data_IF_179656055590
#
_entry.id   IF_179656055590
#
_cell.length_a   1.000
_cell.length_b   1.000
_cell.length_c   1.000
_cell.angle_alpha   90.00
_cell.angle_beta   90.00
_cell.angle_gamma   90.00
#
_symmetry.space_group_name_H-M   'P 1'
#
loop_
_entity.id
_entity.type
_entity.pdbx_description
1 polymer ?
#
# COMPACT_ATOMS: atom_id res chain seq x y z
N UNK A 1 8.30 -30.37 -6.92
CA UNK A 1 9.55 -30.00 -6.62
C UNK A 1 9.73 -28.51 -5.24
N UNK A 2 8.73 -27.72 -5.96
CA UNK A 2 8.76 -26.73 -4.47
C UNK A 2 8.39 -26.90 -3.24
N UNK A 3 7.64 -27.77 -3.10
CA UNK A 3 7.16 -28.43 -1.67
C UNK A 3 8.16 -28.86 -1.03
N UNK A 4 9.30 -29.73 -1.53
CA UNK A 4 10.35 -30.04 -0.57
C UNK A 4 11.19 -28.38 -0.45
N UNK A 5 11.36 -27.59 -0.82
CA UNK A 5 12.95 -26.62 -0.90
C UNK A 5 12.04 -25.52 -0.36
N UNK A 6 12.33 -25.65 1.11
CA UNK A 6 11.74 -24.52 1.80
C UNK A 6 11.94 -23.07 1.28
N UNK A 7 13.15 -23.07 1.14
CA UNK A 7 14.14 -21.63 -0.02
C UNK A 7 13.11 -21.30 -1.18
N UNK A 8 12.41 -21.57 -1.83
CA UNK A 8 11.12 -21.60 -2.66
C UNK A 8 9.71 -21.28 -1.95
N UNK A 9 9.50 -21.29 -0.79
CA UNK A 9 8.42 -20.46 -0.41
C UNK A 9 7.94 -19.10 -0.41
N UNK A 10 6.98 -18.58 -0.63
CA UNK A 10 6.67 -17.41 -0.64
C UNK A 10 6.88 -17.58 1.14
N UNK A 11 7.35 -16.17 1.56
CA UNK A 11 6.88 -15.54 2.99
C UNK A 11 5.82 -14.94 3.53
N UNK A 12 5.12 -14.19 2.22
CA UNK A 12 3.88 -13.83 2.70
C UNK A 12 3.03 -13.50 0.82
N UNK A 13 1.83 -13.80 1.09
CA UNK A 13 0.82 -13.71 0.02
C UNK A 13 0.30 -11.90 -0.05
N UNK A 14 0.42 -11.62 -1.19
CA UNK A 14 -0.42 -10.38 -1.55
C UNK A 14 -0.96 -10.45 -3.21
N UNK A 15 -1.93 -9.95 -3.37
CA UNK A 15 -2.48 -9.96 -4.65
C UNK A 15 -1.64 -9.61 -5.76
N UNK A 16 -1.97 -10.83 -6.44
CA UNK A 16 -0.97 -10.94 -7.75
C UNK A 16 -1.20 -11.32 -8.65
N UNK A 17 -3.00 -11.60 -8.71
CA UNK A 17 -3.85 -12.05 -10.04
C UNK A 17 -4.60 -11.15 -10.40
N UNK A 18 -4.35 -11.16 -11.71
CA UNK A 18 -5.15 -10.26 -12.99
C UNK A 18 -5.12 -8.50 -12.37
N UNK A 19 -3.95 -8.50 -11.92
CA UNK A 19 -3.20 -6.86 -11.63
C UNK A 19 -3.67 -6.22 -12.47
N UNK A 20 -3.73 -5.00 -12.55
CA UNK A 20 -3.77 -4.19 -13.31
C UNK A 20 -2.79 -2.85 -13.50
N UNK A 21 -1.90 -2.83 -14.19
CA UNK A 21 -0.62 -2.23 -14.61
C UNK A 21 -0.44 -1.34 -15.50
N UNK A 22 0.50 -0.41 -15.67
CA UNK A 22 0.50 0.24 -17.00
C UNK A 22 1.49 -0.34 -17.82
N UNK A 23 1.12 -0.67 -19.40
CA UNK A 23 1.33 -1.64 -20.51
C UNK A 23 2.76 -0.92 -21.13
N UNK A 24 3.62 -0.93 -21.09
CA UNK A 24 4.90 -0.70 -22.12
C UNK A 24 4.52 -1.77 -23.56
N UNK A 25 4.46 -0.06 -23.94
CA UNK A 25 3.95 -0.47 -26.13
C UNK A 25 5.14 -1.05 -26.52
N UNK A 26 4.52 -2.12 -27.55
CA UNK A 26 5.78 -2.87 -28.55
C UNK A 26 6.80 -3.85 -27.63
N UNK A 27 6.04 -4.42 -26.66
CA UNK A 27 7.43 -5.45 -25.56
C UNK A 27 6.57 -6.86 -26.39
N UNK A 28 7.16 -7.69 -25.69
CA UNK A 28 6.51 -9.23 -25.83
C UNK A 28 5.33 -9.02 -24.80
N UNK A 29 5.30 -8.81 -24.16
CA UNK A 29 3.91 -8.61 -22.83
C UNK A 29 2.91 -8.35 -24.06
N UNK A 30 2.94 -6.71 -24.12
CA UNK A 30 1.87 -6.05 -25.45
C UNK A 30 1.61 -6.93 -26.31
N UNK A 31 2.65 -7.78 -26.90
CA UNK A 31 2.00 -8.90 -27.99
C UNK A 31 1.28 -10.09 -27.36
N UNK A 32 1.20 -10.63 -26.11
CA UNK A 32 0.33 -11.39 -25.49
C UNK A 32 -1.40 -10.49 -24.81
N UNK A 33 -0.96 -9.52 -24.28
CA UNK A 33 -1.91 -9.08 -24.11
C UNK A 33 -2.95 -7.98 -24.79
N UNK A 34 -2.84 -7.91 -26.03
CA UNK A 34 -3.17 -7.06 -27.24
C UNK A 34 -5.40 -7.45 -27.12
N UNK A 35 -5.27 -8.18 -26.21
CA UNK A 35 -6.91 -8.89 -26.82
C UNK A 35 -7.61 -8.21 -25.29
N UNK A 36 -7.48 -7.71 -24.33
CA UNK A 36 -7.76 -7.31 -22.88
C UNK A 36 -8.58 -6.20 -23.29
N UNK A 37 -8.67 -5.56 -24.11
CA UNK A 37 -9.53 -4.31 -24.02
C UNK A 37 -9.21 -2.78 -23.79
N UNK A 38 -7.74 -3.09 -22.84
CA UNK A 38 -7.02 -1.71 -22.53
C UNK A 38 -5.78 -1.47 -23.41
N UNK A 39 -5.28 -0.15 -23.78
CA UNK A 39 -4.22 -0.07 -24.81
C UNK A 39 -3.36 0.35 -23.92
N UNK A 40 -3.15 1.06 -22.71
CA UNK A 40 -2.45 1.38 -21.76
C UNK A 40 -2.18 1.05 -20.39
N UNK A 41 -3.34 -0.17 -20.10
CA UNK A 41 -3.45 -0.94 -18.91
C UNK A 41 -3.20 -2.47 -19.60
N UNK A 42 -2.85 -3.13 -18.40
CA UNK A 42 -3.10 -4.42 -18.93
C UNK A 42 -3.43 -5.09 -17.54
N UNK A 43 -4.36 -6.30 -17.73
CA UNK A 43 -4.41 -7.25 -16.16
C UNK A 43 -2.95 -8.30 -16.30
N UNK A 44 -1.99 -8.21 -15.53
CA UNK A 44 -1.19 -9.28 -15.57
C UNK A 44 -0.79 -10.04 -14.39
N UNK A 45 -0.81 -11.27 -14.23
CA UNK A 45 -0.84 -12.71 -12.53
C UNK A 45 0.79 -12.90 -12.99
N UNK A 46 1.29 -12.92 -11.73
CA UNK A 46 2.12 -13.21 -10.81
C UNK A 46 2.96 -12.74 -9.94
N UNK A 47 3.92 -13.98 -9.31
CA UNK A 47 4.36 -13.42 -8.11
C UNK A 47 5.03 -11.85 -8.68
N UNK A 48 5.66 -11.59 -9.20
CA UNK A 48 6.21 -9.81 -9.92
C UNK A 48 5.44 -9.20 -10.04
N UNK A 49 3.62 -9.56 -9.90
CA UNK A 49 2.79 -8.60 -9.41
C UNK A 49 2.46 -8.23 -8.16
N UNK A 50 2.80 -9.58 -7.74
CA UNK A 50 2.15 -9.35 -5.90
C UNK A 50 3.56 -8.45 -5.35
N UNK A 51 4.42 -8.69 -5.88
CA UNK A 51 6.14 -8.05 -5.42
C UNK A 51 5.41 -6.48 -5.22
N UNK A 52 5.09 -5.23 -5.76
CA UNK A 52 4.79 -4.20 -5.58
C UNK A 52 4.06 -3.67 -4.66
N UNK A 53 2.79 -5.05 -4.05
CA UNK A 53 1.96 -4.41 -3.40
C UNK A 53 2.90 -4.92 -2.12
N UNK A 54 3.85 -5.72 -1.90
CA UNK A 54 4.77 -6.10 -0.58
C UNK A 54 5.63 -4.48 -0.45
N UNK A 55 5.87 -4.37 -1.70
CA UNK A 55 6.85 -3.20 -1.40
C UNK A 55 6.31 -1.81 -1.16
N UNK A 56 4.93 -1.45 -1.21
CA UNK A 56 3.96 -0.69 -1.29
C UNK A 56 3.81 -0.51 0.14
N UNK A 57 3.71 -1.68 1.06
CA UNK A 57 3.58 -2.00 2.48
C UNK A 57 4.98 -1.39 3.07
N UNK A 58 5.60 -2.32 2.72
CA UNK A 58 6.69 -1.35 2.85
C UNK A 58 7.36 0.18 2.76
N UNK A 59 7.13 0.78 1.81
CA UNK A 59 6.86 2.25 1.85
C UNK A 59 5.89 3.20 3.02
N UNK A 60 4.48 2.05 3.16
CA UNK A 60 3.61 2.79 4.42
C UNK A 60 4.63 1.86 5.88
N UNK A 61 4.91 1.42 6.07
CA UNK A 61 5.56 1.10 7.06
C UNK A 61 6.88 1.64 7.51
N UNK A 62 7.89 1.86 6.45
CA UNK A 62 8.46 2.94 6.96
C UNK A 62 8.47 4.33 7.07
N UNK A 63 6.99 4.58 6.68
CA UNK A 63 6.56 5.96 6.49
C UNK A 63 5.69 6.25 8.22
N UNK A 64 5.35 5.15 8.91
CA UNK A 64 4.79 5.43 10.12
C UNK A 64 5.73 5.23 11.30
N UNK A 65 7.27 4.35 10.14
CA UNK A 65 8.09 3.78 11.37
C UNK A 65 9.47 4.11 10.99
N UNK A 66 10.21 4.95 10.89
CA UNK A 66 11.07 5.16 10.37
C UNK A 66 12.58 5.02 11.04
N UNK A 67 12.69 4.30 12.82
CA UNK A 67 12.95 3.59 13.44
C UNK A 67 13.07 2.22 12.71
N UNK A 68 12.83 1.89 11.97
CA UNK A 68 12.83 0.21 11.58
C UNK A 68 14.65 -0.23 10.99
N UNK A 69 14.57 -1.08 11.48
CA UNK A 69 16.38 -1.23 10.81
C UNK A 69 16.51 -3.17 10.65
N UNK A 70 17.52 -3.65 10.91
CA UNK A 70 17.65 -5.41 10.94
C UNK A 70 17.62 -6.01 12.31
N UNK A 71 16.29 -6.81 11.65
CA UNK A 71 15.33 -7.50 12.98
C UNK A 71 16.85 -8.57 13.55
N UNK A 72 16.58 -8.96 15.29
CA UNK A 72 17.45 -9.77 15.32
C UNK A 72 16.63 -11.16 15.53
N UNK A 73 16.14 -11.09 14.20
CA UNK A 73 15.40 -12.86 13.53
C UNK A 73 16.37 -13.13 11.89
N UNK A 74 16.77 -13.98 11.88
CA UNK A 74 17.10 -15.11 10.53
C UNK A 74 16.05 -15.32 9.74
N UNK A 75 16.62 -15.31 8.42
CA UNK A 75 15.23 -15.56 7.53
C UNK A 75 15.19 -17.29 7.94
N UNK A 76 14.44 -17.80 7.45
CA UNK A 76 14.27 -19.22 8.23
C UNK A 76 14.02 -20.06 7.02
N UNK A 77 13.81 -19.94 5.87
CA UNK A 77 14.15 -21.02 5.06
C UNK A 77 14.99 -21.33 4.05
N UNK A 78 16.19 -21.82 5.39
CA UNK A 78 17.23 -22.54 5.42
C UNK A 78 17.49 -23.44 5.94
N UNK A 79 18.33 -24.48 4.96
CA UNK A 79 18.30 -25.52 5.69
C UNK A 79 19.97 -26.13 5.48
N UNK A 80 20.38 -26.79 6.80
CA UNK A 80 21.98 -27.36 6.15
C UNK A 80 21.64 -29.00 6.43
N UNK A 81 21.87 -29.30 5.10
CA UNK A 81 21.65 -30.59 4.55
C UNK A 81 20.38 -30.85 4.04
N UNK A 82 19.49 -31.33 4.99
CA UNK A 82 17.63 -31.67 5.39
C UNK A 82 17.27 -30.68 5.37
N UNK A 83 16.30 -31.37 4.59
CA UNK A 83 15.34 -29.60 4.53
C UNK A 83 14.13 -30.24 5.61
N UNK A 84 14.09 -29.22 6.76
CA UNK A 84 12.83 -29.34 7.63
C UNK A 84 11.84 -30.05 7.06
N UNK A 85 11.00 -30.00 5.95
CA UNK A 85 10.19 -30.14 5.65
C UNK A 85 10.18 -31.49 4.16
N UNK A 86 11.68 -31.08 3.47
CA UNK A 86 11.50 -31.76 2.27
C UNK A 86 12.63 -33.37 2.67
N UNK A 87 13.14 -33.12 4.14
CA UNK A 87 13.61 -34.40 4.71
C UNK A 87 15.29 -34.94 4.02
N UNK A 88 15.80 -35.71 4.41
CA UNK A 88 17.20 -35.98 3.64
C UNK A 88 17.74 -35.22 2.63
N UNK A 89 18.65 -34.84 2.55
CA UNK A 89 19.05 -34.56 0.76
C UNK A 89 18.59 -33.45 0.25
N UNK A 90 17.04 -32.89 0.56
CA UNK A 90 16.37 -32.01 -0.01
C UNK A 90 16.81 -30.43 0.17
N UNK A 91 17.60 -30.08 1.10
CA UNK A 91 18.42 -28.59 1.23
C UNK A 91 19.30 -27.93 -0.13
N UNK A 92 18.85 -26.98 -0.70
CA UNK A 92 19.42 -27.12 -2.56
C UNK A 92 20.52 -26.02 -2.68
N UNK A 93 20.31 -25.05 -1.44
CA UNK A 93 21.44 -23.47 -2.21
C UNK A 93 21.84 -22.62 -0.91
N UNK A 94 22.79 -22.51 -1.18
CA UNK A 94 23.61 -21.36 -0.31
C UNK A 94 23.73 -22.17 1.45
N UNK A 95 24.13 -23.09 1.45
CA UNK A 95 24.17 -23.63 2.61
C UNK A 95 26.15 -23.07 4.10
N UNK A 96 25.18 -22.40 4.67
CA UNK A 96 26.71 -22.01 5.76
C UNK A 96 26.29 -22.32 7.21
N UNK A 97 27.48 -23.15 7.73
CA UNK A 97 27.58 -23.45 9.02
C UNK A 97 27.09 -22.40 10.30
N UNK A 98 27.10 -21.25 9.67
CA UNK A 98 26.63 -19.91 10.89
C UNK A 98 25.57 -19.57 10.74
N UNK A 99 24.67 -19.84 9.60
CA UNK A 99 23.65 -19.12 9.60
C UNK A 99 22.70 -18.45 10.24
N UNK A 100 22.73 -19.07 11.61
CA UNK A 100 21.80 -18.63 12.76
C UNK A 100 22.30 -17.85 13.65
N UNK A 101 23.66 -16.64 13.59
CA UNK A 101 24.85 -16.36 13.73
C UNK A 101 25.37 -15.17 12.99
N UNK A 102 25.23 -15.29 11.30
CA UNK A 102 25.65 -14.46 10.75
C UNK A 102 24.81 -13.21 10.72
N UNK A 103 25.10 -12.05 10.56
CA UNK A 103 25.12 -10.58 9.99
C UNK A 103 24.09 -10.65 8.50
N UNK A 104 24.96 -11.42 7.75
CA UNK A 104 24.02 -11.93 6.24
C UNK A 104 22.79 -12.34 6.20
N UNK A 105 22.17 -13.44 7.31
CA UNK A 105 20.79 -14.16 7.17
C UNK A 105 20.12 -13.42 7.88
N UNK A 106 20.35 -12.62 8.36
CA UNK A 106 19.22 -10.86 8.98
C UNK A 106 18.55 -10.74 8.43
N UNK A 107 17.21 -10.49 8.58
CA UNK A 107 16.35 -9.50 7.68
C UNK A 107 15.79 -8.02 8.19
N UNK A 108 15.57 -7.80 7.43
CA UNK A 108 14.62 -6.44 8.13
C UNK A 108 13.68 -6.81 9.01
N UNK A 109 13.24 -5.52 9.96
CA UNK A 109 12.44 -5.88 10.97
C UNK A 109 10.99 -5.71 9.81
N UNK A 110 10.93 -5.08 8.60
CA UNK A 110 9.69 -4.94 7.92
C UNK A 110 9.25 -6.09 7.24
N UNK A 111 10.27 -7.41 7.01
CA UNK A 111 10.03 -8.78 6.53
C UNK A 111 9.17 -9.67 8.11
N UNK A 112 9.84 -9.42 9.02
CA UNK A 112 9.61 -9.77 10.56
C UNK A 112 8.22 -9.39 10.91
N UNK A 113 8.08 -8.58 10.87
CA UNK A 113 6.23 -7.71 10.85
C UNK A 113 5.65 -8.16 10.13
N UNK A 114 5.59 -8.24 8.53
CA UNK A 114 4.70 -8.81 7.73
C UNK A 114 4.97 -10.29 8.15
N UNK A 115 5.72 -11.26 8.36
CA UNK A 115 5.19 -12.62 8.60
C UNK A 115 4.34 -12.39 10.19
N UNK A 116 4.99 -11.70 10.99
CA UNK A 116 4.56 -11.84 12.46
C UNK A 116 2.77 -11.38 12.06
N UNK A 117 2.09 -10.30 11.59
CA UNK A 117 1.19 -10.09 11.01
C UNK A 117 0.18 -10.26 10.24
N UNK A 118 0.64 -11.10 9.29
CA UNK A 118 -0.16 -12.00 7.98
C UNK A 118 -1.32 -13.10 8.88
N UNK A 119 -2.24 -13.09 7.60
CA UNK A 119 -3.40 -13.65 7.81
C UNK A 119 -3.67 -15.03 7.72
N UNK A 120 -3.33 -16.27 8.46
CA UNK A 120 -3.15 -17.46 7.87
C UNK A 120 -4.47 -18.40 7.79
N UNK A 121 -5.41 -17.60 8.94
CA UNK A 121 -6.76 -18.26 9.31
C UNK A 121 -7.73 -18.37 8.14
N UNK A 122 -8.11 -19.17 7.34
CA UNK A 122 -8.89 -19.38 6.72
C UNK A 122 -7.94 -19.57 5.13
N UNK A 123 -6.95 -19.37 5.10
CA UNK A 123 -6.39 -19.31 3.70
C UNK A 123 -5.54 -20.65 3.81
N UNK A 124 -5.43 -21.66 4.92
CA UNK A 124 -5.28 -22.91 4.55
C UNK A 124 -5.90 -23.98 3.65
N UNK A 125 -6.65 -24.01 3.18
CA UNK A 125 -7.44 -24.75 2.31
C UNK A 125 -8.15 -23.66 1.06
N UNK A 126 -7.49 -22.66 0.47
CA UNK A 126 -7.85 -21.78 -0.17
C UNK A 126 -7.92 -22.58 -1.80
N UNK A 127 -9.06 -23.45 -2.36
CA UNK A 127 -9.55 -23.77 -3.59
C UNK A 127 -10.01 -22.59 -3.93
N UNK A 128 -9.10 -21.61 -4.51
CA UNK A 128 -9.95 -20.41 -5.24
C UNK A 128 -11.02 -21.00 -6.77
N UNK A 129 -11.81 -20.62 -6.32
CA UNK A 129 -12.98 -20.50 -7.69
C UNK A 129 -12.20 -19.46 -8.61
N UNK A 130 -12.12 -20.69 -10.00
CA UNK A 130 -11.87 -19.92 -11.04
C UNK A 130 -9.82 -20.44 -11.39
N UNK A 131 -9.40 -21.21 -10.26
CA UNK A 131 -7.76 -22.16 -10.33
C UNK A 131 -8.20 -23.47 -10.73
N UNK A 132 -9.02 -23.78 -12.37
CA UNK A 132 -9.44 -24.79 -13.10
C UNK A 132 -7.45 -25.56 -13.22
N UNK A 133 -6.78 -24.61 -13.27
CA UNK A 133 -5.57 -25.48 -13.25
C UNK A 133 -4.62 -26.23 -12.15
N UNK A 134 -5.37 -25.66 -10.91
CA UNK A 134 -4.61 -26.45 -9.62
C UNK A 134 -5.27 -27.45 -9.11
N UNK A 135 -5.18 -28.26 -8.95
CA UNK A 135 -5.73 -29.95 -8.30
C UNK A 135 -6.12 -29.52 -6.74
N UNK A 136 -5.54 -28.70 -6.32
CA UNK A 136 -5.70 -28.37 -5.20
C UNK A 136 -5.20 -29.70 -4.00
N UNK A 137 -5.00 -30.80 -4.38
CA UNK A 137 -4.67 -32.06 -4.06
C UNK A 137 -3.52 -32.08 -2.96
N UNK A 138 -2.56 -30.66 -2.87
CA UNK A 138 -1.55 -30.76 -2.52
C UNK A 138 -1.29 -29.45 -1.19
N UNK A 139 -2.57 -29.51 -0.66
CA UNK A 139 -2.77 -28.66 0.68
C UNK A 139 -1.87 -29.33 1.79
N UNK A 140 -1.24 -29.09 2.40
CA UNK A 140 -1.01 -29.25 3.53
C UNK A 140 -2.14 -29.31 4.79
N UNK A 141 -2.45 -30.65 5.49
CA UNK A 141 -3.29 -30.83 6.25
C UNK A 141 -3.17 -30.12 7.33
N UNK A 142 -1.75 -29.79 7.51
CA UNK A 142 -0.98 -28.78 9.07
C UNK A 142 0.24 -27.99 8.90
N UNK A 143 0.33 -26.86 8.95
CA UNK A 143 0.87 -26.09 8.14
C UNK A 143 2.29 -26.10 9.16
N UNK A 144 3.66 -26.04 8.61
CA UNK A 144 4.95 -26.12 9.03
C UNK A 144 5.13 -24.45 10.15
N UNK A 145 5.28 -24.58 11.15
CA UNK A 145 5.50 -23.27 11.86
C UNK A 145 6.63 -23.16 12.18
N UNK A 146 6.78 -21.77 11.66
CA UNK A 146 7.83 -20.99 11.54
C UNK A 146 8.74 -20.36 12.91
N UNK A 147 10.01 -20.00 13.17
CA UNK A 147 10.54 -20.04 14.31
C UNK A 147 9.71 -18.41 14.70
N UNK A 148 8.67 -17.81 14.34
CA UNK A 148 8.05 -16.69 14.57
C UNK A 148 6.44 -17.31 15.47
N UNK A 149 6.97 -19.14 15.55
CA UNK A 149 5.36 -19.66 15.95
C UNK A 149 4.28 -19.82 14.79
N UNK A 150 4.26 -18.85 13.83
CA UNK A 150 3.41 -18.78 13.61
C UNK A 150 3.38 -19.82 12.19
N UNK A 151 2.38 -20.03 11.24
CA UNK A 151 1.70 -21.10 10.27
C UNK A 151 2.71 -20.40 9.17
N UNK A 152 3.25 -21.41 8.34
CA UNK A 152 4.35 -21.29 7.27
C UNK A 152 4.38 -22.45 6.27
N UNK A 153 3.94 -22.23 5.03
CA UNK A 153 3.71 -23.19 4.06
C UNK A 153 3.68 -22.67 2.02
N UNK A 154 3.99 -23.74 1.85
CA UNK A 154 5.05 -23.83 0.57
C UNK A 154 3.83 -22.97 -0.84
N UNK A 155 2.34 -22.83 -0.33
CA UNK A 155 1.39 -22.00 -1.38
C UNK A 155 1.30 -20.67 -0.39
N UNK A 156 0.90 -20.37 0.32
CA UNK A 156 0.96 -18.95 1.15
C UNK A 156 1.55 -18.21 2.06
N UNK A 157 2.93 -19.17 2.28
CA UNK A 157 3.79 -18.41 3.49
C UNK A 157 3.13 -18.54 4.68
N UNK A 158 3.82 -17.55 5.32
CA UNK A 158 2.87 -17.04 6.53
C UNK A 158 1.57 -16.41 6.64
N UNK A 159 0.37 -16.76 5.44
CA UNK A 159 -0.80 -16.16 4.86
C UNK A 159 -0.41 -15.09 4.29
N UNK A 160 -1.79 -13.97 4.11
CA UNK A 160 -2.15 -13.21 3.21
C UNK A 160 -1.93 -11.84 4.32
N UNK A 161 -0.91 -10.67 3.53
CA UNK A 161 -0.17 -9.41 3.99
C UNK A 161 -1.88 -8.39 4.53
N UNK A 162 -1.60 -8.79 5.63
CA UNK A 162 -2.51 -7.61 6.81
C UNK A 162 -1.87 -6.31 6.93
N UNK A 163 -2.41 -4.89 6.11
CA UNK A 163 -1.72 -3.90 6.31
C UNK A 163 -1.84 -2.69 7.59
N UNK A 164 -3.21 -2.99 8.19
CA UNK A 164 -3.71 -2.22 9.72
C UNK A 164 -3.01 -3.18 10.53
N UNK A 165 -2.69 -4.43 10.53
CA UNK A 165 -1.97 -4.87 11.67
C UNK A 165 -0.56 -4.90 11.39
N UNK A 166 0.11 -5.10 10.34
CA UNK A 166 1.30 -4.76 10.22
C UNK A 166 2.11 -2.95 10.32
N UNK A 167 0.92 -1.84 9.77
CA UNK A 167 1.16 -0.84 10.45
C UNK A 167 0.60 -0.53 11.88
N UNK A 168 0.26 -1.17 12.48
CA UNK A 168 -0.23 -0.96 13.83
C UNK A 168 1.11 -1.67 14.82
N UNK A 169 1.66 -2.92 14.29
CA UNK A 169 2.58 -3.19 14.95
C UNK A 169 4.19 -2.11 14.57
N UNK A 170 4.19 -1.54 13.18
CA UNK A 170 5.66 -0.72 12.80
C UNK A 170 5.28 0.55 14.20
N UNK A 171 4.33 1.03 13.91
CA UNK A 171 3.90 2.15 15.07
C UNK A 171 4.03 1.96 16.66
N UNK A 172 3.76 0.60 16.76
CA UNK A 172 4.32 0.60 18.19
C UNK A 172 5.55 0.49 18.14
N UNK A 173 5.94 -0.27 17.60
CA UNK A 173 7.64 0.21 17.46
C UNK A 173 8.67 1.16 17.25
N UNK A 174 8.08 2.30 16.40
CA UNK A 174 7.96 3.30 16.36
C UNK A 174 7.95 4.33 17.38
N UNK A 175 7.15 4.23 18.80
CA UNK A 175 6.39 4.62 19.69
C UNK A 175 7.50 4.33 20.57
N UNK A 176 7.48 3.00 20.77
CA UNK A 176 8.25 2.68 22.07
C UNK A 176 9.84 2.80 21.99
N UNK A 177 10.16 3.39 20.65
CA UNK A 177 11.72 3.83 20.60
C UNK A 177 12.01 5.13 20.81
N UNK A 178 10.58 5.80 20.18
CA UNK A 178 10.66 7.09 20.29
C UNK A 178 9.40 7.18 20.77
N UNK A 179 9.35 7.33 22.34
CA UNK A 179 8.41 7.80 23.09
C UNK A 179 7.51 9.16 22.98
N UNK A 180 8.62 10.35 22.89
CA UNK A 180 8.48 11.93 23.07
C UNK A 180 7.73 12.61 21.50
N UNK A 181 8.17 11.69 20.17
CA UNK A 181 7.53 11.41 18.75
C UNK A 181 8.35 12.92 18.12
N UNK A 182 9.30 12.95 18.71
CA UNK A 182 10.71 14.44 18.52
C UNK A 182 11.08 14.05 16.77
N UNK A 183 10.95 12.46 16.45
CA UNK A 183 11.88 11.92 15.75
C UNK A 183 13.18 11.58 16.06
N UNK A 184 13.60 11.36 16.86
CA UNK A 184 14.73 10.81 17.79
C UNK A 184 14.34 9.59 18.37
N UNK A 185 15.40 8.55 18.26
CA UNK A 185 15.23 7.59 19.17
C UNK A 185 15.55 7.55 20.22
N UNK A 186 15.56 7.40 21.27
CA UNK A 186 14.72 7.38 22.91
C UNK A 186 15.56 5.93 23.49
N UNK A 187 15.29 5.15 22.54
CA UNK A 187 15.13 3.76 23.49
C UNK A 187 15.42 2.42 22.28
N UNK A 188 16.79 2.53 21.92
CA UNK A 188 17.12 1.87 20.58
C UNK A 188 16.64 0.10 20.98
N UNK A 189 16.90 -0.19 22.05
CA UNK A 189 16.52 -1.60 22.78
C UNK A 189 15.66 -2.30 22.39
N UNK A 190 14.16 -1.46 22.36
CA UNK A 190 13.25 -2.27 21.98
C UNK A 190 13.10 -2.51 20.54
N UNK A 191 12.74 -3.97 20.35
CA UNK A 191 12.73 -4.91 19.35
C UNK A 191 11.59 -5.18 18.83
N UNK A 192 11.24 -5.79 17.29
CA UNK A 192 9.89 -6.02 16.94
C UNK A 192 9.02 -7.31 17.73
N UNK A 193 9.37 -7.98 18.66
CA UNK A 193 8.85 -8.92 19.06
C UNK A 193 8.70 -8.21 20.67
N UNK A 194 8.91 -7.41 21.46
CA UNK A 194 8.16 -6.24 22.61
C UNK A 194 7.24 -5.64 21.62
N UNK A 195 7.12 -5.15 20.74
CA UNK A 195 6.19 -4.37 20.09
C UNK A 195 5.14 -5.56 19.96
N UNK A 196 5.33 -6.72 19.12
CA UNK A 196 4.42 -7.42 19.08
C UNK A 196 3.77 -8.17 20.16
N UNK A 197 4.85 -8.33 21.54
CA UNK A 197 4.01 -8.58 22.43
C UNK A 197 2.50 -7.74 23.47
N UNK A 198 2.15 -6.43 22.95
CA UNK A 198 1.03 -5.33 22.92
C UNK A 198 0.82 -4.79 22.21
N UNK A 199 1.01 -4.87 20.76
CA UNK A 199 0.37 -4.07 19.42
C UNK A 199 -1.23 -4.94 19.44
N UNK A 200 -1.26 -5.83 19.68
CA UNK A 200 -2.72 -6.20 19.30
C UNK A 200 -3.86 -5.64 20.37
N UNK A 201 -3.23 -5.47 22.02
CA UNK A 201 -4.08 -4.92 22.54
C UNK A 201 -3.94 -3.36 22.56
N UNK A 202 -3.45 -3.04 21.64
CA UNK A 202 -3.42 -1.33 21.25
C UNK A 202 -4.47 -1.10 20.03
N UNK A 203 -5.30 -2.35 19.66
CA UNK A 203 -5.79 -2.53 18.23
C UNK A 203 -7.22 -2.55 19.36
N UNK A 204 -7.92 -1.21 18.69
CA UNK A 204 -9.55 -1.18 19.47
C UNK A 204 -10.32 -0.90 18.58
N UNK A 205 -11.50 -1.14 18.97
CA UNK A 205 -12.94 -0.59 17.76
C UNK A 205 -13.19 1.11 18.90
N UNK A 206 -13.82 1.67 17.94
CA UNK A 206 -13.90 3.22 18.63
C UNK A 206 -15.00 3.33 17.52
N UNK A 207 -16.04 3.79 18.26
CA UNK A 207 -17.30 4.46 17.81
C UNK A 207 -17.08 6.29 17.74
N UNK A 208 -17.51 6.61 16.80
CA UNK A 208 -17.26 8.51 16.44
C UNK A 208 -19.52 8.41 16.49
N UNK A 209 -19.81 9.62 17.33
CA UNK A 209 -21.40 9.86 17.29
C UNK A 209 -20.80 11.00 16.50
N UNK A 210 -22.21 11.12 15.42
CA UNK A 210 -22.39 12.12 14.49
C UNK A 210 -23.71 12.88 14.60
N UNK A 211 -23.67 13.98 14.51
CA UNK A 211 -25.09 15.02 14.45
C UNK A 211 -25.73 14.90 12.95
N UNK A 212 -25.63 13.95 11.88
CA UNK A 212 -26.02 13.87 10.91
C UNK A 212 -26.99 12.87 10.38
N UNK A 213 -27.93 12.81 9.43
CA UNK A 213 -28.72 11.54 8.89
C UNK A 213 -28.25 11.68 7.57
N UNK A 214 -27.17 11.90 7.03
CA UNK A 214 -26.76 12.25 5.79
C UNK A 214 -24.47 11.43 6.38
N UNK A 215 -24.59 10.66 5.04
CA UNK A 215 -22.91 10.47 4.64
C UNK A 215 -22.63 10.25 3.36
N UNK A 216 -21.39 10.51 2.62
CA UNK A 216 -21.12 10.93 1.51
C UNK A 216 -20.17 10.26 1.16
N UNK A 217 -20.07 9.67 0.37
CA UNK A 217 -18.89 9.16 -0.54
C UNK A 217 -18.41 9.71 -1.90
N UNK A 218 -17.36 10.36 -2.33
CA UNK A 218 -17.04 11.01 -3.47
C UNK A 218 -15.60 10.82 -4.04
N UNK A 219 -15.61 10.48 -5.65
CA UNK A 219 -14.34 10.33 -5.95
C UNK A 219 -14.05 10.66 -7.52
N UNK A 220 -12.99 10.33 -7.95
CA UNK A 220 -12.84 11.34 -9.67
C UNK A 220 -12.02 10.42 -10.23
N UNK A 221 -12.53 10.12 -11.82
CA UNK A 221 -12.05 9.40 -12.46
C UNK A 221 -11.99 9.95 -13.83
N UNK A 222 -10.99 9.33 -14.79
CA UNK A 222 -11.12 9.71 -16.08
C UNK A 222 -11.98 8.86 -17.78
N UNK A 223 -12.59 8.75 -17.80
CA UNK A 223 -13.45 7.96 -19.30
C UNK A 223 -12.15 8.28 -20.31
N UNK A 224 -11.86 7.22 -20.66
CA UNK A 224 -11.23 6.90 -21.27
C UNK A 224 -11.60 6.17 -22.66
N UNK A 225 -11.57 6.75 -23.91
CA UNK A 225 -11.64 6.52 -25.43
C UNK A 225 -10.77 6.37 -26.09
N UNK A 226 -9.99 4.83 -26.52
CA UNK A 226 -8.84 4.00 -27.39
C UNK A 226 -9.63 3.61 -28.66
N UNK A 227 -8.50 4.09 -29.53
CA UNK A 227 -8.92 3.70 -31.06
C UNK A 227 -7.77 2.24 -31.13
N UNK A 228 -7.74 1.60 -31.73
CA UNK A 228 -6.63 0.61 -32.22
C UNK A 228 -6.61 0.46 -34.11
N UNK A 229 -5.62 1.82 -34.36
CA UNK A 229 -5.50 1.73 -35.92
C UNK A 229 -5.51 0.65 -36.59
N UNK A 230 -4.79 -0.54 -35.97
CA UNK A 230 -4.38 -1.63 -37.03
C UNK A 230 -6.14 -2.40 -36.98
N UNK A 231 -6.80 -1.95 -36.42
CA UNK A 231 -8.11 -3.08 -36.02
C UNK A 231 -9.40 -2.25 -36.49
N UNK A 232 -9.41 -1.27 -36.25
CA UNK A 232 -10.48 -0.01 -36.20
C UNK A 232 -11.24 -0.38 -34.49
N UNK A 233 -10.57 -1.68 -33.50
CA UNK A 233 -11.55 -2.11 -32.37
C UNK A 233 -11.23 -0.43 -31.43
N UNK A 234 -11.98 -0.58 -30.31
CA UNK A 234 -12.45 0.49 -29.64
C UNK A 234 -12.39 0.01 -28.38
N UNK A 235 -12.18 0.78 -27.49
CA UNK A 235 -11.27 0.43 -26.17
C UNK A 235 -11.50 1.24 -25.29
N UNK A 236 -12.01 1.17 -24.07
CA UNK A 236 -12.77 1.57 -22.77
C UNK A 236 -11.89 1.15 -21.52
N UNK A 237 -12.03 2.48 -20.27
CA UNK A 237 -11.27 2.27 -19.21
C UNK A 237 -12.76 1.47 -18.31
N UNK A 238 -12.46 0.51 -17.23
CA UNK A 238 -13.08 0.49 -16.42
C UNK A 238 -13.10 0.92 -15.71
N UNK A 239 -14.58 1.92 -15.01
CA UNK A 239 -14.57 3.03 -14.54
C UNK A 239 -15.47 2.64 -13.07
N UNK A 240 -15.44 1.27 -12.80
CA UNK A 240 -16.47 1.02 -11.37
C UNK A 240 -16.10 1.05 -10.61
N UNK A 241 -17.05 1.36 -9.52
CA UNK A 241 -16.78 1.63 -8.06
C UNK A 241 -17.73 1.18 -7.32
N UNK A 242 -17.85 1.33 -5.94
CA UNK A 242 -18.38 0.57 -4.99
C UNK A 242 -18.90 1.43 -3.95
N UNK A 243 -20.15 1.37 -3.67
CA UNK A 243 -20.39 2.15 -2.08
C UNK A 243 -21.20 1.50 -1.07
N UNK A 244 -20.94 1.29 0.10
CA UNK A 244 -21.83 0.35 0.87
C UNK A 244 -23.11 0.98 0.96
N UNK A 245 -24.28 0.64 1.17
CA UNK A 245 -25.22 0.91 1.39
C UNK A 245 -25.90 0.58 3.35
N UNK A 246 -25.81 1.35 4.18
CA UNK A 246 -25.88 1.35 5.11
C UNK A 246 -27.55 0.94 5.78
N UNK A 247 -27.72 0.02 6.48
CA UNK A 247 -29.29 -0.39 6.82
C UNK A 247 -29.89 1.62 7.73
N UNK A 248 -31.55 1.62 7.38
CA UNK A 248 -31.74 2.14 7.15
C UNK A 248 -31.77 3.56 5.77
N UNK A 249 -30.50 2.95 5.14
CA UNK A 249 -30.78 4.08 3.93
C UNK A 249 -32.36 4.51 3.30
N UNK A 250 -32.94 5.28 3.15
CA UNK A 250 -34.31 5.43 2.44
C UNK A 250 -33.56 6.11 1.25
N UNK A 251 -32.89 6.99 0.72
CA UNK A 251 -32.37 7.90 -0.48
C UNK A 251 -30.96 7.69 -0.62
N UNK A 252 -30.58 7.50 -1.73
CA UNK A 252 -29.16 7.76 -2.45
C UNK A 252 -29.61 9.10 -3.61
N UNK A 253 -28.60 10.04 -3.23
CA UNK A 253 -28.50 10.57 -4.11
C UNK A 253 -27.19 11.06 -4.87
N UNK A 254 -27.19 10.97 -6.22
CA UNK A 254 -25.72 10.41 -7.31
C UNK A 254 -25.72 12.03 -7.91
N UNK A 255 -25.00 12.51 -7.87
CA UNK A 255 -24.00 14.04 -8.88
C UNK A 255 -23.30 13.20 -9.59
N UNK A 256 -23.36 12.74 -11.16
CA UNK A 256 -22.25 12.83 -11.71
C UNK A 256 -22.16 13.91 -12.81
N UNK A 257 -20.77 14.79 -12.56
CA UNK A 257 -20.28 15.68 -13.08
C UNK A 257 -18.87 15.60 -14.43
N UNK A 258 -19.35 15.06 -15.55
CA UNK A 258 -18.50 15.26 -16.60
C UNK A 258 -17.89 16.61 -17.04
N UNK A 259 -17.10 16.17 -18.39
CA UNK A 259 -16.62 17.61 -18.71
C UNK A 259 -16.58 17.24 -19.90
N UNK A 260 -17.95 17.02 -20.49
CA UNK A 260 -18.34 17.27 -21.70
C UNK A 260 -17.64 17.80 -22.85
N UNK A 261 -17.43 19.23 -22.99
CA UNK A 261 -16.78 19.48 -23.66
C UNK A 261 -15.18 20.31 -23.11
N UNK A 262 -14.28 20.16 -23.58
CA UNK A 262 -12.88 21.04 -23.59
C UNK A 262 -12.42 21.18 -25.03
N UNK A 263 -12.35 22.81 -24.67
CA UNK A 263 -12.22 23.80 -25.83
C UNK A 263 -10.74 23.58 -26.35
N UNK A 264 -9.61 23.21 -25.17
CA UNK A 264 -8.16 23.57 -25.10
C UNK A 264 -7.74 21.84 -25.60
N UNK A 265 -8.42 20.70 -25.61
CA UNK A 265 -8.54 19.55 -26.44
C UNK A 265 -9.17 19.20 -27.25
N UNK A 266 -10.22 20.31 -27.38
CA UNK A 266 -11.28 20.25 -28.96
C UNK A 266 -11.96 18.80 -28.87
N UNK A 267 -12.09 18.19 -27.55
CA UNK A 267 -13.33 17.11 -27.28
C UNK A 267 -14.47 17.13 -27.14
N UNK A 268 -15.52 16.54 -27.48
CA UNK A 268 -16.64 16.22 -26.69
C UNK A 268 -17.30 14.76 -26.43
N UNK A 269 -17.73 14.98 -25.50
CA UNK A 269 -18.48 13.39 -25.65
C UNK A 269 -19.81 13.91 -24.51
N UNK A 270 -20.72 12.87 -24.14
CA UNK A 270 -21.79 12.04 -23.69
C UNK A 270 -21.67 10.96 -22.82
N UNK A 271 -21.58 11.27 -21.35
CA UNK A 271 -21.24 9.96 -20.66
C UNK A 271 -22.56 10.11 -19.69
N UNK A 272 -23.00 9.02 -19.50
CA UNK A 272 -24.24 8.76 -18.07
C UNK A 272 -23.60 7.79 -17.12
N UNK A 273 -24.40 7.67 -15.97
CA UNK A 273 -24.24 6.71 -14.55
C UNK A 273 -24.63 5.48 -14.85
N UNK A 274 -24.51 4.05 -14.41
CA UNK A 274 -25.17 2.81 -14.10
C UNK A 274 -24.83 3.05 -12.66
N UNK A 275 -26.15 2.81 -12.19
CA UNK A 275 -25.79 2.25 -10.41
C UNK A 275 -26.79 1.13 -10.67
N UNK A 276 -26.04 -0.14 -10.06
CA UNK A 276 -26.76 -0.98 -9.31
C UNK A 276 -26.94 -1.24 -7.99
N UNK A 277 -28.13 -1.38 -7.18
CA UNK A 277 -28.62 -1.42 -5.60
C UNK A 277 -28.49 -2.83 -5.67
N UNK A 278 -27.25 -3.12 -4.88
CA UNK A 278 -27.29 -4.89 -4.59
C UNK A 278 -26.71 -5.60 -5.05
N UNK A 279 -25.74 -5.11 -6.30
CA UNK A 279 -25.30 -6.34 -7.50
C UNK A 279 -26.35 -7.38 -7.84
N UNK A 280 -27.31 -6.87 -8.09
CA UNK A 280 -28.29 -7.98 -8.72
C UNK A 280 -28.34 -8.01 -10.34
N UNK A 281 -27.40 -7.23 -10.95
CA UNK A 281 -27.49 -6.99 -12.24
C UNK A 281 -28.20 -6.21 -12.96
N UNK A 282 -28.89 -4.97 -12.31
CA UNK A 282 -29.74 -4.38 -13.23
C UNK A 282 -29.64 -2.97 -12.65
N UNK A 283 -29.89 -1.54 -13.46
CA UNK A 283 -29.52 -0.68 -13.48
C UNK A 283 -30.26 -0.12 -12.66
N UNK A 284 -30.87 0.26 -11.85
CA UNK A 284 -31.16 1.06 -11.10
C UNK A 284 -31.61 2.65 -11.14
N UNK A 285 -30.30 3.19 -11.95
CA UNK A 285 -30.26 4.89 -12.56
C UNK A 285 -31.01 4.59 -13.80
N UNK A 286 -31.65 3.73 -14.68
CA UNK A 286 -32.44 3.81 -16.20
C UNK A 286 -33.43 4.17 -15.52
N UNK A 287 -32.96 5.63 -16.73
CA UNK A 287 -34.19 6.24 -16.74
C UNK A 287 -34.65 7.42 -15.85
N UNK A 288 -33.60 7.60 -14.54
CA UNK A 288 -34.41 8.00 -13.59
C UNK A 288 -33.31 9.68 -13.09
N UNK A 289 -32.08 9.31 -14.03
CA UNK A 289 -31.09 10.70 -14.50
C UNK A 289 -31.74 12.17 -15.04
N UNK A 290 -31.47 13.15 -14.14
CA UNK A 290 -32.10 14.22 -14.51
C UNK A 290 -30.73 14.84 -14.91
N UNK A 291 -30.45 15.83 -15.88
CA UNK A 291 -29.65 16.23 -16.55
C UNK A 291 -30.05 18.18 -15.78
N UNK A 292 -29.28 18.94 -15.23
CA UNK A 292 -28.63 20.11 -14.94
C UNK A 292 -27.98 20.29 -15.13
N UNK A 293 -27.45 21.42 -16.42
CA UNK A 293 -26.58 21.72 -16.79
C UNK A 293 -25.50 20.63 -17.53
N UNK A 294 -24.02 20.45 -17.02
CA UNK A 294 -23.26 19.74 -16.83
C UNK A 294 -23.73 18.49 -15.82
N UNK A 295 -24.41 18.50 -14.82
CA UNK A 295 -24.51 17.92 -14.13
C UNK A 295 -25.71 16.25 -13.90
N UNK A 296 -25.72 15.57 -14.31
CA UNK A 296 -26.41 14.50 -13.86
C UNK A 296 -26.68 14.48 -12.17
N UNK A 297 -28.08 14.13 -11.87
CA UNK A 297 -28.40 14.18 -11.40
C UNK A 297 -29.54 13.01 -10.95
N UNK A 298 -28.98 11.62 -10.84
CA UNK A 298 -29.76 10.60 -9.78
C UNK A 298 -30.11 10.52 -8.87
N UNK A 299 -31.59 10.55 -8.21
CA UNK A 299 -32.71 10.37 -6.67
C UNK A 299 -33.32 9.16 -6.90
N UNK A 300 -32.27 8.07 -5.95
CA UNK A 300 -32.59 6.77 -5.92
C UNK A 300 -33.63 6.81 -4.72
N UNK A 301 -34.56 6.13 -4.49
CA UNK A 301 -35.14 5.25 -3.34
C UNK A 301 -35.03 3.97 -3.30
N UNK A 302 -34.27 3.95 -1.80
CA UNK A 302 -33.82 2.73 -1.10
C UNK A 302 -34.84 1.97 -0.19
N UNK A 303 -34.61 1.14 -0.58
CA UNK A 303 -35.35 -0.19 0.46
C UNK A 303 -34.88 -0.92 0.88
N UNK A 304 -35.33 -1.67 2.06
CA UNK A 304 -34.83 -2.72 2.95
C UNK A 304 -33.90 -3.79 2.30
N UNK A 305 -34.41 -4.04 0.99
CA UNK A 305 -33.82 -4.85 0.18
C UNK A 305 -32.41 -4.88 0.28
N UNK A 306 -32.58 -3.61 0.01
CA UNK A 306 -30.67 -3.11 -0.41
C UNK A 306 -29.87 -2.93 0.55
N UNK A 307 -30.13 -2.74 1.78
CA UNK A 307 -29.47 -2.68 3.00
C UNK A 307 -28.19 -3.66 3.29
N UNK A 308 -27.63 -3.29 3.84
CA UNK A 308 -26.40 -3.75 4.09
C UNK A 308 -25.76 -4.37 2.93
N UNK A 309 -26.12 -3.98 1.84
CA UNK A 309 -25.31 -4.42 0.47
C UNK A 309 -24.48 -3.55 0.06
N UNK A 310 -24.04 -3.97 -1.08
CA UNK A 310 -23.13 -2.79 -2.35
C UNK A 310 -23.93 -2.50 -3.38
N UNK A 311 -23.74 -1.07 -3.66
CA UNK A 311 -24.37 -0.52 -4.74
C UNK A 311 -22.98 -0.52 -5.37
N UNK A 312 -22.93 -0.60 -6.86
CA UNK A 312 -22.50 -1.10 -8.09
C UNK A 312 -22.40 0.09 -8.89
N UNK A 313 -21.65 1.15 -9.07
CA UNK A 313 -21.44 2.14 -10.40
C UNK A 313 -20.29 2.02 -11.67
N UNK A 314 -21.06 2.06 -12.55
CA UNK A 314 -20.13 2.54 -13.58
C UNK A 314 -20.17 3.42 -14.56
N UNK A 315 -19.76 4.12 -15.53
CA UNK A 315 -19.68 5.23 -16.18
C UNK A 315 -19.75 4.52 -18.00
N UNK A 316 -20.91 4.60 -18.54
CA UNK A 316 -21.52 4.58 -19.61
C UNK A 316 -21.09 5.87 -20.51
N UNK A 317 -20.22 5.75 -22.28
CA UNK A 317 -21.00 6.85 -23.22
C UNK A 317 -20.24 6.71 -23.98
N UNK A 318 -19.91 7.70 -24.97
CA UNK A 318 -19.29 8.28 -25.83
C UNK A 318 -18.51 9.27 -25.94
N UNK A 319 -17.28 9.69 -26.70
CA UNK A 319 -16.99 10.80 -26.93
C UNK A 319 -16.09 10.70 -28.37
N UNK A 320 -15.71 11.98 -28.70
CA UNK A 320 -14.83 11.98 -29.97
C UNK A 320 -14.04 13.37 -29.71
N UNK A 321 -12.77 13.27 -30.21
CA UNK A 321 -11.74 13.78 -30.04
C UNK A 321 -11.52 14.49 -31.39
N UNK A 322 -11.14 16.08 -31.76
CA UNK A 322 -11.53 16.74 -32.74
C UNK A 322 -9.73 16.58 -33.21
N UNK A 323 -9.27 17.17 -32.68
CA UNK A 323 -7.61 17.72 -32.63
C UNK A 323 -7.13 15.97 -32.95
N UNK A 324 -6.87 15.18 -32.17
CA UNK A 324 -6.20 13.93 -32.24
C UNK A 324 -6.32 13.14 -33.78
N UNK A 325 -7.26 13.68 -34.51
CA UNK A 325 -7.07 12.78 -35.74
C UNK A 325 -6.24 13.55 -36.95
N UNK A 326 -5.68 14.49 -36.45
CA UNK A 326 -5.16 15.71 -37.31
C UNK A 326 -3.05 14.91 -37.26
N UNK A 327 -3.11 14.57 -36.19
CA UNK A 327 -2.08 14.50 -35.59
C UNK A 327 -1.66 12.80 -35.79
N UNK A 328 -2.24 12.10 -35.43
CA UNK A 328 -1.96 10.52 -35.72
C UNK A 328 -3.06 9.67 -36.22
N UNK A 329 -3.60 9.57 -37.16
CA UNK A 329 -5.33 9.52 -37.42
C UNK A 329 -5.23 7.89 -37.29
N UNK A 330 -4.14 7.24 -36.70
CA UNK A 330 -4.39 5.35 -36.27
C UNK A 330 -3.95 5.25 -34.58
N UNK A 331 -3.93 6.51 -33.86
CA UNK A 331 -4.30 6.66 -32.69
C UNK A 331 -5.08 7.92 -32.04
N UNK A 332 -6.11 7.89 -31.98
CA UNK A 332 -6.33 9.43 -30.82
C UNK A 332 -7.39 8.79 -29.61
N UNK A 333 -6.86 9.36 -28.73
CA UNK A 333 -7.91 9.28 -27.46
C UNK A 333 -8.63 10.53 -27.09
N UNK A 334 -9.40 10.01 -26.84
CA UNK A 334 -10.64 11.18 -25.69
C UNK A 334 -10.61 10.60 -24.56
N UNK A 335 -10.53 11.44 -23.55
CA UNK A 335 -10.38 11.59 -21.89
C UNK A 335 -11.98 12.52 -21.62
N UNK A 336 -12.31 11.88 -21.04
CA UNK A 336 -13.79 12.94 -20.13
C UNK A 336 -13.03 12.53 -18.54
N UNK A 337 -13.05 13.40 -17.96
CA UNK A 337 -12.98 13.66 -16.44
C UNK A 337 -13.60 13.66 -15.98
N UNK A 338 -13.93 13.46 -15.07
CA UNK A 338 -15.74 13.21 -14.03
C UNK A 338 -15.52 13.60 -12.68
N UNK A 339 -16.11 13.70 -12.03
CA UNK A 339 -16.36 13.92 -10.87
C UNK A 339 -17.67 12.76 -10.29
N UNK A 340 -17.93 12.42 -9.25
CA UNK A 340 -19.23 11.61 -8.92
C UNK A 340 -18.83 11.94 -7.18
N UNK A 341 -20.31 12.44 -6.57
CA UNK A 341 -20.51 12.79 -5.12
C UNK A 341 -22.19 11.84 -5.18
N UNK A 342 -21.72 10.83 -4.50
CA UNK A 342 -22.94 10.11 -3.73
C UNK A 342 -23.33 10.55 -2.36
N UNK A 343 -24.96 10.86 -2.37
CA UNK A 343 -25.47 11.24 -0.44
C UNK A 343 -25.99 10.22 -0.38
N UNK A 344 -25.90 9.38 0.48
CA UNK A 344 -27.37 9.01 1.63
C UNK A 344 -27.69 9.06 2.45
N UNK A 345 -28.82 9.21 2.47
CA UNK A 345 -29.88 9.87 3.78
C UNK A 345 -30.41 8.68 4.60
N UNK A 346 -30.38 8.59 5.43
CA UNK A 346 -31.02 7.53 6.60
C UNK A 346 -31.95 7.91 7.71
N UNK A 347 -32.66 6.95 7.70
CA UNK A 347 -33.30 7.02 8.50
C UNK A 347 -33.40 6.91 10.05
N UNK A 348 -33.31 7.85 10.84
CA UNK A 348 -32.52 7.70 12.09
C UNK A 348 -33.61 7.80 13.27
N UNK A 349 -34.79 7.01 13.03
CA UNK A 349 -35.72 6.75 14.01
C UNK A 349 -35.12 5.89 15.22
N UNK A 350 -34.58 5.04 14.12
CA UNK A 350 -33.73 4.26 15.43
C UNK A 350 -32.46 4.19 15.30
N UNK A 351 -31.37 3.65 16.27
CA UNK A 351 -29.83 3.74 16.01
C UNK A 351 -29.73 3.24 15.21
N UNK A 352 -28.37 4.01 14.41
CA UNK A 352 -28.07 3.19 13.21
C UNK A 352 -26.14 3.51 13.34
N UNK A 353 -25.99 2.42 13.29
CA UNK A 353 -24.36 2.06 13.22
C UNK A 353 -23.97 1.56 12.39
N UNK A 354 -23.05 2.38 11.69
CA UNK A 354 -22.05 1.84 10.20
C UNK A 354 -20.58 1.36 10.41
N UNK A 355 -21.06 0.56 10.09
CA UNK A 355 -19.75 -0.59 9.84
C UNK A 355 -19.39 -0.89 8.57
N UNK A 356 -18.90 -0.62 7.76
CA UNK A 356 -18.55 -1.34 6.55
C UNK A 356 -17.60 -2.18 6.60
N UNK A 357 -18.14 -3.32 5.81
CA UNK A 357 -17.19 -4.46 5.79
C UNK A 357 -16.22 -4.10 4.66
N UNK A 358 -14.70 -4.85 4.79
CA UNK A 358 -14.52 -4.82 3.90
C UNK A 358 -14.22 -5.24 2.71
N UNK A 359 -13.87 -4.64 1.15
CA UNK A 359 -14.41 -5.31 0.19
C UNK A 359 -13.15 -5.63 -0.26
N UNK A 360 -12.02 -6.97 -0.66
CA UNK A 360 -10.93 -6.83 -1.10
C UNK A 360 -10.69 -6.47 -2.51
N UNK A 361 -11.63 -6.20 -3.39
CA UNK A 361 -11.24 -5.30 -4.87
C UNK A 361 -11.38 -4.14 -4.64
N UNK A 362 -12.21 -3.15 -4.06
CA UNK A 362 -12.11 -1.82 -3.91
C UNK A 362 -12.47 -1.62 -3.18
N UNK A 363 -12.14 0.12 -2.66
CA UNK A 363 -12.27 0.71 -1.34
C UNK A 363 -13.40 1.56 -1.49
N UNK A 364 -14.23 1.74 -0.26
CA UNK A 364 -14.93 3.12 -0.48
C UNK A 364 -14.84 3.39 0.81
N UNK A 365 -15.08 4.60 1.21
CA UNK A 365 -15.54 5.42 2.66
C UNK A 365 -17.03 5.99 3.12
N UNK A 366 -17.37 5.83 3.78
CA UNK A 366 -18.66 7.20 4.11
C UNK A 366 -18.36 7.88 5.19
N UNK A 367 -18.54 9.43 4.55
CA UNK A 367 -18.04 10.55 5.73
C UNK A 367 -19.53 11.44 5.97
N UNK A 368 -19.76 11.89 7.21
CA UNK A 368 -20.65 12.56 7.25
C UNK A 368 -20.66 13.63 6.68
N UNK A 369 -21.76 13.80 6.64
CA UNK A 369 -21.86 15.50 5.75
C UNK A 369 -23.11 15.85 6.17
N UNK A 370 -23.10 17.20 5.46
CA UNK A 370 -24.58 17.88 5.80
C UNK A 370 -25.52 17.27 5.93
N UNK A 371 -26.68 17.84 7.40
CA UNK A 371 -28.07 17.37 7.78
C UNK A 371 -28.98 17.37 6.36
N UNK A 372 -29.88 16.41 6.26
CA UNK A 372 -31.23 16.55 5.17
C UNK A 372 -31.79 17.59 5.73
N UNK A 373 -32.89 18.15 4.99
CA UNK A 373 -33.81 19.22 5.27
C UNK A 373 -35.31 18.68 6.04
N UNK A 374 -34.75 16.92 6.25
CA UNK A 374 -35.52 16.63 7.05
C UNK A 374 -35.25 16.07 8.59
N UNK A 375 -34.29 16.57 9.11
CA UNK A 375 -33.09 16.79 10.20
C UNK A 375 -34.02 17.30 11.49
N UNK A 376 -33.74 16.48 12.27
CA UNK A 376 -34.32 16.73 13.86
C UNK A 376 -33.61 16.86 14.98
N UNK A 377 -33.38 18.05 16.01
CA UNK A 377 -32.15 17.01 16.87
C UNK A 377 -32.99 15.81 17.86
N UNK A 378 -34.05 15.63 17.62
CA UNK A 378 -34.11 14.20 17.95
C UNK A 378 -33.72 12.87 18.02
N UNK A 379 -32.86 12.94 16.25
CA UNK A 379 -31.91 12.12 15.63
C UNK A 379 -30.45 12.30 16.37
N UNK A 380 -30.00 13.64 17.32
CA UNK A 380 -28.80 13.63 17.78
C UNK A 380 -28.18 12.03 18.51
N UNK A 381 -27.21 11.75 17.93
CA UNK A 381 -26.83 11.05 18.54
C UNK A 381 -27.04 9.43 18.02
N UNK A 382 -27.72 9.62 17.36
CA UNK A 382 -28.47 8.27 16.51
C UNK A 382 -27.60 7.47 15.26
N UNK A 383 -27.21 8.12 15.57
CA UNK A 383 -25.62 7.64 13.93
C UNK A 383 -24.60 7.84 14.59
N UNK A 384 -23.94 6.26 14.74
CA UNK A 384 -22.43 5.97 15.21
C UNK A 384 -21.66 5.17 13.88
N UNK A 385 -20.50 5.96 13.54
CA UNK A 385 -19.44 5.00 13.47
C UNK A 385 -18.21 4.18 13.89
N UNK A 386 -18.41 3.16 13.84
CA UNK A 386 -17.47 2.10 14.53
C UNK A 386 -16.89 1.53 13.40
N UNK A 387 -15.38 2.16 13.92
CA UNK A 387 -14.15 1.26 13.02
C UNK A 387 -13.03 0.62 13.95
N UNK A 388 -12.52 -0.07 13.23
CA UNK A 388 -10.65 -0.59 14.04
C UNK A 388 -10.11 1.32 14.51
N UNK A 389 -9.23 1.11 14.90
CA UNK A 389 -8.58 2.15 15.22
C UNK A 389 -7.36 1.53 15.87
N UNK A 390 -6.26 2.88 16.28
CA UNK A 390 -5.01 2.23 17.21
C UNK A 390 -4.89 3.46 18.34
N UNK A 391 -5.07 2.88 19.46
CA UNK A 391 -5.09 3.44 20.13
C UNK A 391 -3.20 3.68 21.03
N UNK A 392 -3.04 4.76 20.66
CA UNK A 392 -1.73 5.25 21.27
C UNK A 392 -1.48 5.95 22.59
N UNK A 393 -2.66 6.59 23.21
CA UNK A 393 -2.72 6.79 24.28
C UNK A 393 -2.50 5.90 25.45
N UNK A 394 -2.67 4.81 24.76
CA UNK A 394 -2.77 3.55 25.81
C UNK A 394 -0.88 2.90 26.07
N UNK A 395 -0.72 3.08 25.14
CA UNK A 395 0.54 2.84 24.60
C UNK A 395 1.51 2.60 26.14
N UNK A 396 1.84 3.96 26.70
CA UNK A 396 2.41 4.33 27.49
C UNK A 396 2.06 3.47 29.27
N UNK A 397 0.84 2.94 29.25
CA UNK A 397 0.43 2.43 30.45
C UNK A 397 0.84 0.93 30.32
N UNK A 398 1.31 0.50 28.69
CA UNK A 398 1.59 -0.91 28.85
C UNK A 398 3.28 -0.81 28.62
N UNK A 399 3.86 -0.34 27.95
CA UNK A 399 5.42 -0.29 27.98
C UNK A 399 6.26 -0.77 28.94
N UNK A 400 7.05 -2.28 29.17
CA UNK A 400 7.81 -2.42 30.21
C UNK A 400 8.98 -1.71 29.91
N UNK A 401 9.56 -1.30 31.13
CA UNK A 401 10.94 -0.87 31.19
C UNK A 401 11.89 -1.65 31.12
N UNK A 402 12.87 -2.06 29.85
CA UNK A 402 14.05 -2.38 29.97
C UNK A 402 14.99 -1.79 30.33
N UNK A 403 15.67 -2.93 30.94
CA UNK A 403 16.69 -2.64 31.94
C UNK A 403 18.03 -2.53 30.84
N UNK A 404 18.72 -1.30 30.81
CA UNK A 404 19.98 -1.12 29.85
C UNK A 404 21.20 -1.72 30.15
N UNK A 405 21.20 -3.23 29.49
CA UNK A 405 22.18 -3.88 29.52
C UNK A 405 23.31 -2.93 29.14
N UNK A 406 24.32 -2.24 29.95
CA UNK A 406 25.46 -1.45 29.08
C UNK A 406 26.36 -2.72 28.86
N UNK A 407 26.12 -3.28 27.86
CA UNK A 407 26.91 -4.04 26.73
C UNK A 407 28.68 -3.15 26.63
N UNK A 408 29.91 -3.01 27.50
CA UNK A 408 31.17 -2.47 27.30
C UNK A 408 31.24 -3.12 25.68
N UNK A 409 30.68 -2.87 24.73
CA UNK A 409 31.34 -2.47 23.34
C UNK A 409 32.15 -1.31 23.39
N UNK A 410 33.24 -1.33 23.20
CA UNK A 410 34.41 0.02 23.34
C UNK A 410 33.94 0.44 22.09
N UNK A 411 33.16 1.63 22.14
CA UNK A 411 33.14 2.49 21.25
C UNK A 411 33.96 2.84 20.61
N UNK A 412 34.18 3.27 19.14
CA UNK A 412 35.34 3.85 18.37
C UNK A 412 35.98 4.71 19.07
N UNK A 413 35.79 5.85 19.60
CA UNK A 413 36.65 6.58 20.46
C UNK A 413 37.19 6.24 21.57
N UNK A 414 36.54 5.23 22.66
CA UNK A 414 37.29 4.40 23.56
C UNK A 414 38.06 3.56 22.95
N UNK A 415 37.83 2.69 22.15
CA UNK A 415 39.40 2.31 21.24
C UNK A 415 40.22 2.88 21.08
N UNK A 416 39.65 4.24 19.73
CA UNK A 416 40.52 4.79 20.23
C UNK A 416 41.38 5.84 21.24
N UNK A 417 40.88 6.15 22.40
CA UNK A 417 41.07 6.39 23.32
C UNK A 417 42.06 5.45 23.95
N UNK A 418 42.34 3.89 23.97
CA UNK A 418 42.83 2.98 24.43
C UNK A 418 44.04 2.82 23.35
N UNK A 419 44.10 3.47 22.54
CA UNK A 419 45.67 3.57 21.44
C UNK A 419 46.38 4.33 21.64
N UNK A 420 45.57 5.40 22.00
CA UNK A 420 46.17 6.67 22.50
C UNK A 420 47.11 6.68 23.36
N UNK A 421 46.31 6.23 24.50
CA UNK A 421 46.78 5.88 26.31
C UNK A 421 47.86 4.78 26.07
N UNK A 422 47.97 3.79 25.29
CA UNK A 422 48.76 2.57 25.39
C UNK A 422 49.96 2.98 24.74
N UNK A 423 50.09 3.78 23.40
CA UNK A 423 51.03 4.33 22.57
C UNK A 423 51.40 5.93 22.84
N UNK A 424 51.43 6.35 24.29
CA UNK A 424 51.56 7.78 24.39
C UNK A 424 52.47 8.68 23.31
N UNK A 425 53.38 8.10 22.70
CA UNK A 425 54.53 8.19 22.19
C UNK A 425 54.44 8.37 20.74
N UNK A 426 53.73 7.48 20.09
CA UNK A 426 53.61 7.27 18.83
C UNK A 426 52.25 8.31 18.57
N UNK A 427 51.30 8.34 19.33
CA UNK A 427 50.16 8.84 19.39
C UNK A 427 50.15 10.36 19.38
N UNK A 428 51.49 11.37 19.97
CA UNK A 428 51.47 12.13 19.65
C UNK A 428 52.50 13.20 18.80
N UNK A 429 53.50 12.13 18.10
CA UNK A 429 53.83 12.29 16.72
C UNK A 429 52.77 12.14 15.64
N UNK A 430 51.64 11.04 15.50
CA UNK A 430 50.76 11.07 14.71
C UNK A 430 49.83 12.47 14.76
N UNK A 431 49.62 13.19 16.29
CA UNK A 431 48.55 13.71 16.17
C UNK A 431 49.48 15.35 15.56
N UNK A 432 50.70 15.68 15.75
CA UNK A 432 51.66 16.46 14.98
C UNK A 432 51.60 16.10 13.64
N UNK A 433 51.92 15.23 13.32
CA UNK A 433 51.82 14.70 11.32
C UNK A 433 50.53 15.57 10.86
N UNK A 434 49.09 15.09 11.69
CA UNK A 434 47.54 15.75 11.30
C UNK A 434 47.87 16.93 11.47
N UNK A 435 48.56 18.14 12.63
CA UNK A 435 48.46 19.36 12.49
C UNK A 435 49.33 19.54 11.46
N UNK A 436 50.39 18.86 11.25
CA UNK A 436 51.19 19.60 9.76
C UNK A 436 51.01 19.43 8.72
N UNK A 437 49.75 18.57 8.55
CA UNK A 437 49.22 18.31 7.03
C UNK A 437 47.91 19.07 7.22
N UNK A 438 47.12 19.44 8.50
CA UNK A 438 45.88 20.79 8.36
C UNK A 438 46.82 22.30 8.36
N UNK A 439 48.23 22.47 9.01
CA UNK A 439 48.57 23.86 8.40
C UNK A 439 49.05 23.92 7.17
N UNK A 440 49.83 22.81 6.11
CA UNK A 440 49.99 22.62 5.33
C UNK A 440 48.82 23.01 4.04
N UNK A 441 48.07 22.38 4.38
CA UNK A 441 46.48 22.54 3.41
C UNK A 441 45.88 23.89 4.05
N UNK A 442 46.07 24.49 5.28
CA UNK A 442 45.56 25.73 5.28
C UNK A 442 46.46 26.49 4.40
N UNK A 443 48.07 26.78 4.47
CA UNK A 443 48.97 27.85 3.75
C UNK A 443 48.04 27.09 2.20
N UNK A 444 48.32 26.32 1.50
CA UNK A 444 47.95 25.47 0.07
C UNK A 444 47.01 26.37 -0.37
N UNK A 445 45.66 26.41 0.45
CA UNK A 445 44.37 27.47 0.49
C UNK A 445 44.19 28.59 0.25
N UNK A 446 44.85 29.12 1.50
CA UNK A 446 45.73 30.79 1.81
C UNK A 446 46.69 31.38 -0.04
N UNK A 447 47.14 30.73 -0.21
CA UNK A 447 48.23 30.73 -1.34
C UNK A 447 47.40 30.54 -3.05
N UNK A 448 46.37 29.97 -2.94
CA UNK A 448 45.42 29.39 -4.26
C UNK A 448 44.44 30.77 -4.14
N UNK A 449 44.42 31.52 -3.28
CA UNK A 449 42.99 32.48 -3.70
C UNK A 449 44.06 33.61 -4.71
N UNK A 450 43.22 33.33 -5.70
CA UNK A 450 43.44 34.78 -6.75
C UNK A 450 42.16 35.94 -6.39
N UNK A 451 42.99 36.66 -5.73
CA UNK A 451 41.93 38.09 -6.04
C UNK A 451 41.19 38.51 -6.86
N UNK A 452 40.70 38.13 -8.13
CA UNK A 452 40.13 38.85 -8.79
C UNK A 452 38.61 37.84 -8.74
N UNK A 453 37.35 38.65 -9.12
CA UNK A 453 36.27 38.15 -8.41
C UNK A 453 35.92 37.07 -9.91
N UNK A 454 35.38 36.16 -9.84
CA UNK A 454 35.28 35.10 -11.16
C UNK A 454 33.74 35.58 -11.77
N UNK A 455 33.53 36.18 -12.51
CA UNK A 455 32.46 36.41 -13.40
C UNK A 455 32.08 35.43 -14.43
N UNK A 456 31.10 34.87 -13.92
CA UNK A 456 30.21 33.53 -14.67
C UNK A 456 30.54 33.90 -16.43
N UNK A 457 31.24 32.83 -17.09
CA UNK A 457 30.36 33.00 -18.28
C UNK A 457 29.87 31.88 -18.83
N UNK A 458 28.64 32.33 -19.54
CA UNK A 458 27.86 31.22 -20.24
C UNK A 458 28.55 31.01 -21.41
N UNK A 459 29.15 30.09 -21.45
CA UNK A 459 29.55 29.15 -22.50
C UNK A 459 29.60 27.63 -22.33
N UNK A 460 28.76 27.24 -22.33
CA UNK A 460 28.60 25.37 -22.78
C UNK A 460 29.76 24.81 -23.33
N UNK A 461 29.62 23.84 -22.04
CA UNK A 461 31.18 22.81 -21.89
C UNK A 461 30.41 21.54 -22.46
N UNK A 462 30.03 20.89 -23.57
CA UNK A 462 29.68 19.65 -24.02
C UNK A 462 31.05 18.57 -23.41
N UNK A 463 30.10 18.03 -22.58
CA UNK A 463 30.72 16.45 -22.52
C UNK A 463 30.89 15.98 -23.26
N UNK A 464 31.93 15.11 -23.67
CA UNK A 464 32.33 13.92 -24.96
C UNK A 464 33.09 12.69 -23.33
N UNK A 465 32.13 11.87 -23.55
CA UNK A 465 31.75 10.39 -23.41
C UNK A 465 33.05 9.89 -23.97
N UNK A 466 34.26 8.88 -23.75
CA UNK A 466 35.34 8.29 -24.23
C UNK A 466 34.59 7.09 -24.65
N UNK A 467 34.59 6.35 -25.02
CA UNK A 467 33.97 5.22 -25.92
C UNK A 467 34.13 4.15 -24.92
#
# INVERSE_FOLDING_TARGET
>A
GCMNQMHTWPDVGAPGRDIWATAPRGTAIDASTKLQGDLYYMAISGTSMATPHVGGMAGLLLNAAPSLTVADYHREDHDEGDALVGGEGAAAYGQFDDWNEANYSRVHEIELILELTATYEGMQNSCEAGNDDDACNDIPTECYRSATGRCHDWRVGHGLTDVDAAVALARTLQLMRDQNDDGIIDHPEYNVWDAFEIYDALRTEESIVVDTDRVRHAWKGDWNHFNNGASGAVYYTEDSHYVWIPNGTYNMNVQFTPTEVDVETAQVGNLQMEIDLGEDGSNDAQGEGTRVSDTWIYDLDVDSSHWNAWAHFDVTGQAMAFLGVFEDPEFFEASIPYTVDVVLTLDLATPVDITIPQRPDFYSDLDPTTQSDAWDDAFMGQLTFTREAYNQSALMEQILPKAMVEEEQSSFFGALGDVFSQYTAASSLFALFVMLCALGVGYVVRNSRVDEPKLYSMDAVDAELED
#
